data_IF_208137587276
#
_entry.id   IF_208137587276
#
_cell.length_a   1.000
_cell.length_b   1.000
_cell.length_c   1.000
_cell.angle_alpha   90.00
_cell.angle_beta   90.00
_cell.angle_gamma   90.00
#
_symmetry.space_group_name_H-M   'P 1'
#
loop_
_entity.id
_entity.type
_entity.pdbx_description
1 polymer ?
#
# COMPACT_ATOMS: atom_id res chain seq x y z
N UNK A 1 -65.68 28.33 -6.29
CA UNK A 1 -65.16 26.37 -6.55
C UNK A 1 -63.87 26.45 -6.91
N UNK A 2 -62.69 27.01 -5.62
CA UNK A 2 -61.45 26.89 -6.12
C UNK A 2 -60.41 25.41 -6.21
N UNK A 3 -60.10 25.11 -7.18
CA UNK A 3 -59.26 24.06 -7.92
C UNK A 3 -58.03 24.70 -7.02
N UNK A 4 -57.39 23.53 -6.35
CA UNK A 4 -56.17 23.17 -5.64
C UNK A 4 -54.98 22.65 -6.64
N UNK A 5 -54.37 23.07 -7.71
CA UNK A 5 -53.16 22.51 -8.22
C UNK A 5 -51.78 22.14 -7.38
N UNK A 6 -51.52 20.75 -6.74
CA UNK A 6 -50.65 20.34 -6.00
C UNK A 6 -49.99 19.67 -6.37
N UNK A 7 -48.50 20.60 -7.22
CA UNK A 7 -47.42 20.04 -7.35
C UNK A 7 -46.37 19.63 -6.61
N UNK A 8 -46.53 18.03 -7.16
CA UNK A 8 -45.59 17.76 -6.14
C UNK A 8 -44.00 17.64 -7.02
N UNK A 9 -43.06 18.10 -6.78
CA UNK A 9 -41.57 17.94 -6.73
C UNK A 9 -40.83 17.28 -6.33
N UNK A 10 -40.85 15.61 -7.09
CA UNK A 10 -40.16 14.63 -6.71
C UNK A 10 -38.65 15.29 -6.95
N UNK A 11 -38.19 15.54 -6.00
CA UNK A 11 -36.38 15.83 -6.11
C UNK A 11 -35.77 14.19 -6.34
N UNK A 12 -35.66 14.06 -7.57
CA UNK A 12 -34.04 12.72 -8.05
C UNK A 12 -32.94 13.40 -7.62
N UNK A 13 -32.75 12.33 -5.95
CA UNK A 13 -31.25 12.57 -5.32
C UNK A 13 -31.07 11.10 -5.95
N UNK A 14 -29.97 11.83 -6.92
CA UNK A 14 -29.03 10.85 -7.66
C UNK A 14 -27.98 10.76 -6.61
N UNK A 15 -27.76 9.60 -6.01
CA UNK A 15 -26.95 8.67 -5.43
C UNK A 15 -25.62 8.49 -6.55
N UNK A 16 -24.48 10.10 -5.91
CA UNK A 16 -23.49 9.38 -6.72
C UNK A 16 -22.53 8.17 -5.85
N UNK A 17 -22.82 7.31 -6.27
CA UNK A 17 -21.92 5.76 -6.27
C UNK A 17 -20.56 6.29 -6.10
N UNK A 18 -19.48 6.93 -5.45
CA UNK A 18 -18.08 7.28 -5.32
C UNK A 18 -17.80 5.76 -5.58
N UNK A 19 -16.92 5.56 -7.08
CA UNK A 19 -16.51 4.80 -7.00
C UNK A 19 -15.10 4.55 -5.84
N UNK A 20 -15.06 3.06 -5.91
CA UNK A 20 -13.58 3.05 -4.87
C UNK A 20 -12.56 3.28 -5.95
N UNK A 21 -11.35 3.99 -5.66
CA UNK A 21 -10.55 3.71 -6.29
C UNK A 21 -9.12 3.23 -5.80
N UNK A 22 -8.84 2.02 -6.29
CA UNK A 22 -7.63 1.37 -6.24
C UNK A 22 -6.59 2.04 -6.93
N UNK A 23 -5.47 2.04 -5.80
CA UNK A 23 -4.08 2.87 -6.14
C UNK A 23 -2.74 1.31 -5.80
N UNK A 24 -2.63 0.98 -7.43
CA UNK A 24 -1.49 0.10 -7.25
C UNK A 24 -0.30 0.52 -7.08
N UNK A 25 0.64 0.61 -6.29
CA UNK A 25 2.38 0.95 -6.72
C UNK A 25 3.01 -0.22 -6.74
N UNK A 26 4.01 -0.49 -7.49
CA UNK A 26 4.89 -1.14 -8.11
C UNK A 26 6.27 -0.11 -6.94
N UNK A 27 7.08 -1.55 -6.44
CA UNK A 27 7.80 -0.87 -5.53
C UNK A 27 9.42 -0.90 -5.88
N UNK A 28 9.66 -1.70 -7.05
CA UNK A 28 10.27 -1.66 -7.88
C UNK A 28 10.73 -0.08 -8.95
N UNK A 29 9.57 0.82 -9.06
CA UNK A 29 9.59 1.63 -9.43
C UNK A 29 9.51 2.89 -8.83
N UNK A 30 9.99 2.97 -7.33
CA UNK A 30 10.11 3.72 -6.44
C UNK A 30 10.93 5.03 -6.69
N UNK A 31 10.87 5.98 -6.74
CA UNK A 31 11.85 7.30 -6.98
C UNK A 31 13.19 7.45 -6.50
N UNK A 32 12.93 7.09 -4.85
CA UNK A 32 14.12 6.60 -4.22
C UNK A 32 14.19 5.57 -3.64
N UNK A 33 15.43 4.42 -4.00
CA UNK A 33 15.13 3.01 -3.65
C UNK A 33 16.13 3.02 -2.18
N UNK A 34 16.49 4.10 -1.77
CA UNK A 34 17.38 3.99 -1.04
C UNK A 34 19.02 2.94 -0.74
N UNK A 35 18.48 2.19 0.15
CA UNK A 35 19.46 0.76 0.08
C UNK A 35 18.99 -0.30 -0.15
N UNK A 36 17.87 -0.07 -0.99
CA UNK A 36 16.27 -1.28 -1.29
C UNK A 36 17.74 -1.59 -2.87
N UNK A 37 17.37 -2.88 -3.27
CA UNK A 37 17.82 -3.19 -4.44
C UNK A 37 16.76 -3.57 -5.74
N UNK A 38 16.35 -3.70 -6.40
CA UNK A 38 15.42 -4.24 -7.66
C UNK A 38 16.21 -5.48 -7.77
N UNK A 39 15.20 -6.82 -7.33
CA UNK A 39 15.52 -8.06 -7.92
C UNK A 39 14.51 -8.47 -8.66
N UNK A 40 15.07 -9.75 -9.07
CA UNK A 40 14.21 -10.16 -10.45
C UNK A 40 14.05 -11.40 -10.17
N UNK A 41 15.01 -12.50 -9.17
CA UNK A 41 15.14 -14.16 -9.00
C UNK A 41 13.67 -15.03 -9.01
N UNK A 42 12.85 -14.05 -8.60
CA UNK A 42 11.19 -14.79 -8.02
C UNK A 42 10.30 -13.69 -9.01
N UNK A 43 10.65 -13.30 -10.16
CA UNK A 43 9.87 -12.55 -11.00
C UNK A 43 8.79 -13.72 -11.63
N UNK A 44 8.95 -14.36 -12.31
CA UNK A 44 8.08 -15.42 -12.59
C UNK A 44 6.95 -15.88 -11.42
N UNK A 45 7.13 -15.94 -10.26
CA UNK A 45 6.02 -16.48 -9.04
C UNK A 45 5.48 -15.12 -8.39
N UNK A 46 6.27 -13.62 -8.83
CA UNK A 46 5.70 -12.19 -8.53
C UNK A 46 5.07 -11.75 -9.44
N UNK A 47 5.38 -12.20 -10.55
CA UNK A 47 4.62 -11.30 -11.95
C UNK A 47 5.30 -9.75 -12.31
N UNK A 48 6.37 -9.47 -11.77
CA UNK A 48 7.19 -8.32 -11.68
C UNK A 48 8.53 -8.41 -10.86
N UNK A 49 9.39 -7.51 -11.38
CA UNK A 49 10.41 -7.54 -10.15
C UNK A 49 10.23 -6.83 -9.11
N UNK A 50 10.91 -6.47 -8.18
CA UNK A 50 10.24 -6.27 -6.53
C UNK A 50 11.50 -6.01 -5.76
N UNK A 51 11.45 -5.07 -4.76
CA UNK A 51 12.54 -4.46 -3.98
C UNK A 51 12.91 -5.51 -3.14
N UNK A 52 14.49 -5.67 -2.62
CA UNK A 52 15.20 -6.29 -1.40
C UNK A 52 16.13 -5.65 -0.59
N UNK A 53 16.05 -6.02 0.29
CA UNK A 53 17.33 -4.99 1.24
C UNK A 53 17.94 -6.33 1.46
N UNK A 54 19.02 -5.98 0.83
CA UNK A 54 20.31 -7.36 1.22
C UNK A 54 21.70 -6.36 2.33
N UNK A 55 20.92 -6.04 3.76
CA UNK A 55 21.60 -5.48 4.69
C UNK A 55 22.56 -6.44 5.30
N UNK A 56 22.53 -7.65 4.99
CA UNK A 56 23.21 -8.58 5.59
C UNK A 56 23.39 -8.37 7.04
N UNK A 57 22.25 -8.72 7.71
CA UNK A 57 21.62 -8.60 9.27
C UNK A 57 21.67 -6.83 9.99
N UNK A 58 21.83 -5.76 8.94
CA UNK A 58 22.05 -4.70 9.45
C UNK A 58 20.96 -3.71 8.29
N UNK A 59 19.69 -3.19 9.18
CA UNK A 59 19.22 -2.02 8.21
C UNK A 59 19.66 -1.06 6.96
N UNK A 60 19.03 -1.09 5.94
CA UNK A 60 19.16 -0.07 4.76
C UNK A 60 18.60 0.66 5.03
N UNK A 61 19.05 2.12 3.99
CA UNK A 61 18.44 3.66 4.00
C UNK A 61 16.70 2.73 3.17
N UNK A 62 15.77 3.45 3.94
CA UNK A 62 14.41 3.79 3.49
C UNK A 62 14.45 4.14 1.78
N UNK A 63 13.64 3.15 1.41
CA UNK A 63 12.45 3.62 0.05
C UNK A 63 11.58 4.66 0.34
N UNK A 64 11.83 5.10 -0.86
CA UNK A 64 10.64 6.32 -0.87
C UNK A 64 9.99 6.71 -2.30
N UNK A 65 8.72 7.25 -2.29
CA UNK A 65 8.07 7.46 -3.52
C UNK A 65 6.86 8.07 -3.49
N UNK A 66 6.68 9.02 -4.60
CA UNK A 66 5.56 9.74 -4.15
C UNK A 66 4.25 9.29 -4.93
N UNK A 67 3.12 8.96 -4.62
CA UNK A 67 2.04 8.80 -5.74
C UNK A 67 0.65 9.72 -5.69
N UNK A 68 -0.12 10.05 -6.96
CA UNK A 68 -1.17 10.59 -6.83
C UNK A 68 -2.62 10.24 -6.45
N UNK A 69 -3.07 10.56 -5.28
CA UNK A 69 -4.32 10.12 -4.80
C UNK A 69 -5.50 11.27 -5.51
N UNK A 70 -6.46 10.62 -6.42
CA UNK A 70 -7.18 10.98 -6.60
C UNK A 70 -8.70 11.22 -6.74
N UNK A 71 -8.84 11.01 -5.33
CA UNK A 71 -10.06 10.77 -4.37
C UNK A 71 -9.81 10.23 -3.13
N UNK A 72 -10.58 11.63 -2.27
CA UNK A 72 -10.53 11.37 -0.72
C UNK A 72 -10.93 10.34 -0.25
N UNK A 73 -10.55 9.85 0.82
CA UNK A 73 -10.77 9.01 1.55
C UNK A 73 -9.96 8.09 2.48
N UNK A 74 -10.37 6.90 2.91
CA UNK A 74 -10.27 6.16 3.62
C UNK A 74 -9.87 4.82 2.84
N UNK A 75 -8.26 4.46 3.09
CA UNK A 75 -7.88 3.09 2.38
C UNK A 75 -6.98 2.16 2.95
N UNK A 76 -7.29 1.05 2.62
CA UNK A 76 -6.69 -0.37 3.48
C UNK A 76 -5.57 -0.47 2.55
N UNK A 77 -4.44 -0.53 3.38
CA UNK A 77 -3.17 -0.69 2.80
C UNK A 77 -2.84 -1.93 2.84
N UNK A 78 -2.27 -2.44 1.83
CA UNK A 78 -1.77 -4.14 1.34
C UNK A 78 -0.58 -4.06 0.86
N UNK A 79 0.76 -4.86 1.40
CA UNK A 79 1.74 -4.87 -0.02
C UNK A 79 2.00 -6.39 0.37
N UNK A 80 2.21 -6.81 -0.88
CA UNK A 80 2.55 -8.32 -1.07
C UNK A 80 4.28 -8.51 -0.96
N UNK A 81 4.13 -9.58 -0.18
CA UNK A 81 5.78 -9.69 0.42
C UNK A 81 6.07 -11.51 0.31
N UNK A 82 7.30 -11.58 0.20
CA UNK A 82 7.99 -13.04 0.65
C UNK A 82 9.05 -12.99 1.41
N UNK A 83 8.68 -13.85 2.49
CA UNK A 83 10.14 -14.09 3.40
C UNK A 83 10.20 -15.03 3.19
N UNK A 84 11.81 -15.54 2.17
CA UNK A 84 12.22 -16.26 1.64
C UNK A 84 12.94 -17.14 3.07
N UNK A 85 13.25 -16.33 3.95
CA UNK A 85 13.99 -17.08 5.17
C UNK A 85 12.80 -17.86 6.04
N UNK A 86 12.02 -17.94 5.72
CA UNK A 86 11.11 -18.26 6.83
C UNK A 86 11.38 -20.01 7.00
N UNK A 87 11.84 -20.66 6.10
CA UNK A 87 11.87 -22.04 6.53
C UNK A 87 13.32 -22.27 7.52
N UNK A 88 14.09 -21.19 7.17
CA UNK A 88 15.79 -21.45 8.80
C UNK A 88 15.11 -20.45 9.34
N UNK A 89 14.73 -19.87 9.43
CA UNK A 89 14.66 -18.55 10.86
C UNK A 89 13.19 -18.53 11.41
N UNK A 90 13.90 -18.42 12.58
CA UNK A 90 12.57 -18.42 13.63
C UNK A 90 11.72 -17.23 13.05
N UNK A 91 10.23 -16.46 13.90
CA UNK A 91 9.56 -15.24 13.46
C UNK A 91 10.55 -14.16 13.74
N UNK A 92 11.54 -14.04 14.39
CA UNK A 92 12.56 -13.07 14.57
C UNK A 92 13.40 -12.12 13.51
N UNK A 93 13.88 -13.95 12.11
CA UNK A 93 14.45 -13.31 11.17
C UNK A 93 14.19 -12.29 10.26
N UNK A 94 14.89 -12.05 9.44
CA UNK A 94 15.44 -10.70 8.46
C UNK A 94 13.81 -10.60 7.58
N UNK A 95 13.88 -9.96 7.14
CA UNK A 95 13.35 -9.09 5.80
C UNK A 95 12.13 -8.47 6.30
N UNK A 96 11.99 -8.02 7.54
CA UNK A 96 11.15 -7.03 8.45
C UNK A 96 11.24 -5.41 8.15
N UNK A 97 9.86 -4.88 7.56
CA UNK A 97 9.99 -3.51 7.44
C UNK A 97 8.56 -3.38 7.80
N UNK A 98 8.39 -1.51 7.93
CA UNK A 98 7.63 -1.17 8.04
C UNK A 98 6.68 -0.23 6.98
N UNK A 99 5.96 0.34 7.20
CA UNK A 99 5.16 1.02 6.03
C UNK A 99 4.86 2.66 6.50
N UNK A 100 5.22 3.67 6.00
CA UNK A 100 4.74 5.40 5.93
C UNK A 100 3.75 5.71 5.24
N UNK A 101 2.79 6.07 5.43
CA UNK A 101 1.69 6.56 3.65
C UNK A 101 1.45 8.03 4.37
N UNK A 102 2.14 8.81 3.65
CA UNK A 102 2.03 10.53 4.15
C UNK A 102 2.86 10.64 5.52
N UNK A 103 2.05 11.63 6.70
CA UNK A 103 2.66 11.48 7.74
C UNK A 103 2.47 10.19 8.58
N UNK A 104 1.07 9.05 7.93
CA UNK A 104 0.78 8.12 9.41
C UNK A 104 2.37 6.82 9.05
N UNK A 105 2.33 6.38 10.21
CA UNK A 105 3.32 5.25 10.16
C UNK A 105 2.51 4.43 10.70
N UNK A 106 2.46 3.01 9.59
CA UNK A 106 1.54 2.03 9.95
C UNK A 106 2.34 1.03 11.21
N UNK A 107 1.35 0.72 12.29
CA UNK A 107 2.05 -0.03 13.47
C UNK A 107 2.83 -1.72 12.68
N UNK A 108 1.44 -2.35 11.96
CA UNK A 108 1.41 -3.28 11.31
C UNK A 108 3.42 -3.30 10.92
N UNK A 109 4.47 -4.51 11.31
CA UNK A 109 5.52 -5.28 10.73
C UNK A 109 5.50 -5.90 9.58
N UNK A 110 5.89 -5.83 8.77
CA UNK A 110 5.53 -6.66 7.47
C UNK A 110 6.65 -7.58 7.16
N UNK A 111 6.54 -8.21 6.04
CA UNK A 111 7.68 -9.43 5.65
C UNK A 111 7.60 -10.75 6.66
N UNK A 112 6.74 -11.26 7.71
CA UNK A 112 6.23 -11.63 8.79
C UNK A 112 5.28 -12.75 8.15
N UNK A 113 5.17 -12.97 6.93
CA UNK A 113 4.71 -14.16 6.33
C UNK A 113 5.23 -15.00 5.94
N UNK A 114 4.95 -16.80 5.19
CA UNK A 114 5.42 -17.60 5.14
C UNK A 114 6.50 -17.05 3.79
N UNK A 115 6.75 -18.15 3.43
CA UNK A 115 7.79 -18.31 2.05
C UNK A 115 6.91 -18.33 0.85
N UNK A 116 5.92 -17.68 0.60
CA UNK A 116 4.71 -17.10 -0.33
C UNK A 116 4.55 -16.13 -0.50
N UNK A 117 4.67 -15.55 -1.58
CA UNK A 117 3.65 -14.47 -1.95
C UNK A 117 2.55 -14.04 -1.57
N UNK A 118 2.65 -13.19 -0.75
CA UNK A 118 1.07 -12.91 0.20
C UNK A 118 0.76 -11.63 0.31
N UNK A 119 -0.08 -11.20 -0.04
CA UNK A 119 -0.97 -9.53 0.35
C UNK A 119 -1.33 -9.59 1.94
N UNK A 120 -0.44 -8.79 2.39
CA UNK A 120 -0.16 -8.65 3.96
C UNK A 120 -0.80 -7.51 3.93
N UNK A 121 -2.18 -7.23 5.02
CA UNK A 121 -2.47 -5.25 5.18
C UNK A 121 -1.59 -5.04 6.28
N UNK A 122 -1.24 -3.83 5.53
CA UNK A 122 -0.39 -3.31 6.47
C UNK A 122 -1.09 -2.09 7.57
N UNK A 123 -2.26 -1.79 7.56
CA UNK A 123 -3.15 -1.08 8.18
C UNK A 123 -4.05 -0.03 7.06
N UNK A 124 -4.72 0.94 7.60
CA UNK A 124 -5.50 1.81 6.97
C UNK A 124 -5.21 3.75 7.21
N UNK A 125 -5.51 4.21 6.52
CA UNK A 125 -5.48 5.87 6.37
C UNK A 125 -6.01 6.24 5.44
N UNK A 126 -6.43 7.50 6.31
CA UNK A 126 -7.12 8.31 5.31
C UNK A 126 -6.45 9.19 4.15
N UNK A 127 -6.31 9.05 3.27
CA UNK A 127 -5.67 10.27 2.34
C UNK A 127 -6.60 11.32 1.45
N UNK A 128 -6.08 12.48 1.20
CA UNK A 128 -6.62 13.70 0.75
C UNK A 128 -6.22 13.42 -0.93
N UNK A 129 -7.08 14.01 -1.45
CA UNK A 129 -6.72 14.30 -3.16
C UNK A 129 -5.52 15.04 -3.34
N UNK A 130 -4.34 14.37 -3.58
CA UNK A 130 -3.01 15.31 -4.72
C UNK A 130 -2.10 14.33 -4.01
N UNK A 131 -0.77 14.78 -3.89
CA UNK A 131 -0.04 13.74 -3.66
C UNK A 131 0.01 13.47 -2.59
N UNK A 132 1.00 12.35 -2.14
CA UNK A 132 1.26 11.52 -1.08
C UNK A 132 2.65 10.52 -1.22
N UNK A 133 2.89 11.02 0.06
CA UNK A 133 4.55 9.73 0.18
C UNK A 133 3.89 8.38 0.55
N UNK A 134 5.14 7.97 -0.13
CA UNK A 134 5.26 5.97 0.42
C UNK A 134 6.44 6.03 0.66
N UNK A 135 6.72 5.50 2.23
CA UNK A 135 8.08 4.82 2.64
C UNK A 135 8.31 3.43 3.05
N UNK A 136 9.24 2.69 2.74
CA UNK A 136 9.72 1.55 3.16
C UNK A 136 11.17 2.08 3.99
N UNK A 137 10.61 1.20 5.56
CA UNK A 137 11.62 1.24 6.43
C UNK A 137 11.86 -0.17 6.79
N UNK A 138 13.27 -0.54 6.93
CA UNK A 138 14.33 -1.57 7.33
C UNK A 138 13.85 -1.65 8.85
N UNK A 139 13.82 -2.72 9.21
CA UNK A 139 14.20 -3.30 10.44
C UNK A 139 15.23 -3.88 10.98
#
# INVERSE_FOLDING_TARGET
>A
MFKYCLILLVSCVAAVSAAAQDILVEAESFANKGGWSVDQQFMEQMGSPYLIAHGMGCPVADADTEVAVEQAGKYDVYVRTYNWTAPWTSKSGPGKFTLTVGNTKLKTVLGTTGNAWEWQKAGTVNLKKGTTSIRLHDL
#
